data_IF_401514372569
#
_entry.id   IF_401514372569
#
_cell.length_a   1.000
_cell.length_b   1.000
_cell.length_c   1.000
_cell.angle_alpha   90.00
_cell.angle_beta   90.00
_cell.angle_gamma   90.00
#
_symmetry.space_group_name_H-M   'P 1'
#
loop_
_entity.id
_entity.type
_entity.pdbx_description
1 polymer ?
#
# COMPACT_ATOMS: atom_id res chain seq x y z
N UNK A 1 -19.83 -35.84 14.01
CA UNK A 1 -19.15 -34.50 15.07
C UNK A 1 -19.89 -33.57 14.45
N UNK A 2 -20.83 -32.52 15.48
CA UNK A 2 -20.95 -31.26 14.74
C UNK A 2 -20.35 -30.44 14.80
N UNK A 3 -19.53 -29.38 13.70
CA UNK A 3 -18.75 -28.63 14.27
C UNK A 3 -19.12 -27.23 14.90
N UNK A 4 -19.01 -27.27 15.92
CA UNK A 4 -19.14 -26.13 16.92
C UNK A 4 -18.38 -24.95 15.86
N UNK A 5 -18.96 -24.01 15.08
CA UNK A 5 -17.98 -23.02 14.91
C UNK A 5 -18.45 -22.25 15.85
N UNK A 6 -17.19 -21.92 16.55
CA UNK A 6 -16.98 -21.05 17.92
C UNK A 6 -17.02 -19.52 16.76
N UNK A 7 -18.13 -18.97 17.18
CA UNK A 7 -18.07 -17.47 16.21
C UNK A 7 -17.11 -16.67 16.99
N UNK A 8 -15.60 -16.93 16.95
CA UNK A 8 -14.81 -15.54 17.13
C UNK A 8 -14.51 -14.96 16.28
N UNK A 9 -15.38 -14.20 16.06
CA UNK A 9 -15.78 -13.20 15.27
C UNK A 9 -16.09 -11.73 15.31
N UNK A 10 -15.84 -10.80 16.02
CA UNK A 10 -16.16 -9.14 15.46
C UNK A 10 -17.24 -8.71 16.18
N UNK A 11 -18.18 -9.65 16.98
CA UNK A 11 -19.50 -9.20 17.51
C UNK A 11 -19.18 -8.49 18.61
N UNK A 12 -19.08 -6.82 18.22
CA UNK A 12 -19.33 -5.45 18.35
C UNK A 12 -19.00 -4.43 17.76
N UNK A 13 -18.70 -4.76 16.56
CA UNK A 13 -18.61 -3.72 15.00
C UNK A 13 -19.87 -3.62 14.80
N UNK A 14 -19.97 -2.39 14.04
CA UNK A 14 -21.31 -2.11 12.81
C UNK A 14 -20.80 -3.31 11.10
N UNK A 15 -21.70 -3.84 10.80
CA UNK A 15 -21.31 -4.63 9.46
C UNK A 15 -20.33 -3.49 8.54
N UNK A 16 -20.18 -2.15 8.80
CA UNK A 16 -19.67 -1.83 7.59
C UNK A 16 -18.21 -2.21 7.96
N UNK A 17 -17.68 -1.63 9.63
CA UNK A 17 -16.45 -2.09 10.12
C UNK A 17 -15.86 -3.30 9.80
N UNK A 18 -16.29 -4.35 10.09
CA UNK A 18 -16.08 -5.79 10.02
C UNK A 18 -16.04 -5.97 8.18
N UNK A 19 -16.65 -5.50 7.72
CA UNK A 19 -16.36 -5.80 6.49
C UNK A 19 -14.88 -5.09 5.87
N UNK A 20 -14.44 -4.10 6.45
CA UNK A 20 -13.27 -3.60 6.61
C UNK A 20 -11.93 -3.73 6.93
N UNK A 21 -12.06 -4.44 7.89
CA UNK A 21 -11.08 -5.53 9.13
C UNK A 21 -11.03 -6.70 7.83
N UNK A 22 -11.49 -7.56 7.91
CA UNK A 22 -12.11 -8.66 6.84
C UNK A 22 -11.17 -8.86 5.04
N UNK A 23 -11.74 -7.18 4.86
CA UNK A 23 -10.81 -6.98 3.95
C UNK A 23 -9.72 -6.32 3.82
N UNK A 24 -8.87 -6.12 5.29
CA UNK A 24 -7.73 -5.80 5.41
C UNK A 24 -6.72 -7.34 5.62
N UNK A 25 -7.34 -8.05 6.49
CA UNK A 25 -7.35 -9.31 6.91
C UNK A 25 -6.89 -10.18 5.75
N UNK A 26 -7.78 -10.20 5.12
CA UNK A 26 -7.91 -11.13 3.45
C UNK A 26 -6.62 -10.64 3.00
N UNK A 27 -6.02 -9.27 2.64
CA UNK A 27 -4.83 -8.79 2.12
C UNK A 27 -4.01 -9.06 2.95
N UNK A 28 -3.56 -9.28 4.24
CA UNK A 28 -2.78 -9.63 4.94
C UNK A 28 -2.14 -11.12 4.99
N UNK A 29 -3.32 -12.37 4.09
CA UNK A 29 -3.50 -13.47 3.98
C UNK A 29 -2.84 -13.20 2.53
N UNK A 30 -2.82 -12.21 1.81
CA UNK A 30 -2.01 -12.70 0.21
C UNK A 30 -3.70 -12.63 -0.77
N UNK A 31 -4.74 -12.01 0.02
CA UNK A 31 -5.45 -11.82 -0.79
C UNK A 31 -5.29 -10.55 -1.81
N UNK A 32 -5.74 -10.53 -2.88
CA UNK A 32 -5.29 -9.56 -3.83
C UNK A 32 -5.63 -8.03 -3.57
N UNK A 33 -4.86 -7.48 -3.21
CA UNK A 33 -5.92 -5.74 -2.97
C UNK A 33 -6.60 -5.24 -4.03
N UNK A 34 -7.75 -4.67 -3.95
CA UNK A 34 -8.49 -3.76 -4.46
C UNK A 34 -8.12 -3.05 -5.76
N UNK A 35 -8.13 -3.21 -6.80
CA UNK A 35 -7.95 -1.55 -7.92
C UNK A 35 -7.91 -0.79 -7.59
N UNK A 36 -6.84 0.57 -7.46
CA UNK A 36 -7.17 1.16 -7.44
C UNK A 36 -8.12 2.27 -8.48
N UNK A 37 -8.41 3.78 -8.19
CA UNK A 37 -9.19 4.07 -8.94
C UNK A 37 -8.49 5.23 -9.69
N UNK A 38 -8.88 5.35 -11.27
CA UNK A 38 -7.82 6.12 -12.33
C UNK A 38 -8.07 7.95 -11.24
N UNK A 39 -6.55 8.23 -11.07
CA UNK A 39 -6.90 9.00 -11.25
C UNK A 39 -5.59 9.87 -12.22
N UNK A 40 -6.00 11.52 -12.89
CA UNK A 40 -4.92 12.08 -13.55
C UNK A 40 -3.70 12.49 -13.29
N UNK A 41 -2.93 12.27 -14.44
CA UNK A 41 -1.23 12.34 -14.04
C UNK A 41 -1.10 13.52 -12.97
N UNK A 42 -1.42 14.53 -14.00
CA UNK A 42 -1.50 16.01 -12.87
C UNK A 42 -1.33 15.87 -11.36
N UNK A 43 -2.85 15.74 -11.20
CA UNK A 43 -3.27 15.80 -9.73
C UNK A 43 -2.45 15.18 -8.74
N UNK A 44 -2.00 13.53 -9.30
CA UNK A 44 -1.07 11.95 -8.74
C UNK A 44 0.45 12.90 -8.43
N UNK A 45 0.74 13.87 -9.61
CA UNK A 45 2.18 14.46 -8.91
C UNK A 45 1.98 15.51 -7.97
N UNK A 46 1.14 16.08 -7.98
CA UNK A 46 0.92 17.51 -6.97
C UNK A 46 0.58 16.77 -5.61
N UNK A 47 -0.40 15.74 -5.50
CA UNK A 47 -0.35 14.82 -4.51
C UNK A 47 1.24 13.92 -3.64
N UNK A 48 1.79 13.63 -4.75
CA UNK A 48 2.96 13.22 -4.31
C UNK A 48 4.04 14.19 -4.00
N UNK A 49 4.36 15.85 -4.34
CA UNK A 49 4.65 16.33 -3.77
C UNK A 49 4.42 17.03 -2.83
N UNK A 50 3.03 16.79 -2.54
CA UNK A 50 2.32 17.18 -0.67
C UNK A 50 3.06 16.21 0.00
N UNK A 51 2.82 14.98 -0.18
CA UNK A 51 3.50 13.65 0.48
C UNK A 51 4.77 13.86 0.92
N UNK A 52 5.59 14.62 0.09
CA UNK A 52 7.27 15.17 0.09
C UNK A 52 7.13 16.27 0.95
N UNK A 53 6.79 16.85 1.04
CA UNK A 53 6.99 18.22 1.89
C UNK A 53 6.33 17.66 3.45
N UNK A 54 5.03 16.90 3.82
CA UNK A 54 4.88 15.91 4.40
C UNK A 54 5.79 15.59 5.55
N UNK A 55 6.43 14.74 4.57
CA UNK A 55 7.49 13.73 4.82
C UNK A 55 8.91 14.34 5.18
N UNK A 56 9.21 15.41 4.50
CA UNK A 56 10.88 16.03 4.53
C UNK A 56 10.38 17.03 6.22
N UNK A 57 9.39 17.20 6.31
CA UNK A 57 8.92 18.36 7.96
C UNK A 57 8.81 17.43 8.96
N UNK A 58 8.74 16.01 9.05
CA UNK A 58 8.95 15.10 9.77
C UNK A 58 9.91 13.91 9.86
N UNK A 59 10.86 13.40 8.57
CA UNK A 59 12.09 12.93 9.07
C UNK A 59 13.21 14.02 7.79
N UNK A 60 13.84 14.56 9.24
CA UNK A 60 15.03 15.00 8.32
C UNK A 60 15.68 14.24 7.43
N UNK A 61 15.83 14.72 5.71
CA UNK A 61 16.60 14.80 5.39
C UNK A 61 17.50 13.16 5.21
N UNK A 62 17.02 12.35 4.40
CA UNK A 62 17.69 10.47 4.34
C UNK A 62 17.07 10.64 2.94
N UNK A 63 17.86 10.55 1.98
CA UNK A 63 18.21 9.37 0.82
C UNK A 63 17.09 10.31 -0.48
N UNK A 64 18.03 10.93 -1.04
CA UNK A 64 17.87 11.25 -2.30
C UNK A 64 18.94 10.15 -3.15
N UNK A 65 18.16 9.15 -3.58
CA UNK A 65 18.56 7.71 -4.45
C UNK A 65 18.81 8.70 -5.38
N UNK A 66 19.64 8.80 -6.18
CA UNK A 66 20.21 9.39 -7.71
C UNK A 66 19.58 8.01 -8.22
N UNK A 67 19.60 8.90 -9.71
CA UNK A 67 18.91 7.74 -10.97
C UNK A 67 20.02 6.64 -11.55
N UNK A 68 19.85 5.80 -11.23
CA UNK A 68 20.33 4.65 -11.53
C UNK A 68 21.34 4.35 -13.37
N UNK A 69 22.39 4.97 -13.68
CA UNK A 69 22.36 5.14 -15.10
C UNK A 69 22.84 3.51 -15.17
N UNK A 70 22.46 2.76 -16.22
CA UNK A 70 22.50 1.81 -16.63
C UNK A 70 24.00 1.50 -17.13
N UNK A 71 25.18 1.13 -17.15
CA UNK A 71 26.43 1.62 -17.89
C UNK A 71 26.27 -0.01 -18.78
N UNK A 72 26.41 0.62 -20.41
CA UNK A 72 25.93 -0.48 -21.46
C UNK A 72 27.13 -1.29 -21.08
N UNK A 73 26.94 -2.49 -21.57
CA UNK A 73 27.75 -4.08 -21.45
C UNK A 73 28.75 -4.03 -22.42
N UNK A 74 30.05 -2.90 -22.61
CA UNK A 74 31.05 -3.49 -23.96
C UNK A 74 30.94 -5.03 -23.84
N UNK A 75 31.16 -5.50 -25.12
CA UNK A 75 31.43 -7.37 -25.73
C UNK A 75 32.47 -6.54 -25.45
N UNK A 76 33.91 -8.46 -25.40
CA UNK A 76 34.83 -8.66 -25.64
C UNK A 76 34.73 -9.73 -26.27
N UNK A 77 35.39 -10.26 -27.44
CA UNK A 77 36.38 -11.33 -28.21
C UNK A 77 36.18 -12.40 -27.48
#
# INVERSE_FOLDING_TARGET
>A
ARLEVHRFGITGYEKQEQRVLERERAIMLGAKPPKREHVNYKIYQEKMREKRTMKDDSNGKEHKGGPLKKRKKEKKE
#
